data_IF_790329057114
#
_entry.id   IF_790329057114
#
_cell.length_a   1.000
_cell.length_b   1.000
_cell.length_c   1.000
_cell.angle_alpha   90.00
_cell.angle_beta   90.00
_cell.angle_gamma   90.00
#
_symmetry.space_group_name_H-M   'P 1'
#
loop_
_entity.id
_entity.type
_entity.pdbx_description
1 polymer ?
#
# COMPACT_ATOMS: atom_id res chain seq x y z
N UNK A 1 -13.98 26.47 -22.30
CA UNK A 1 -13.04 25.12 -22.07
C UNK A 1 -13.00 24.69 -22.99
N UNK A 2 -12.03 23.86 -23.85
CA UNK A 2 -11.56 22.69 -24.73
C UNK A 2 -12.73 21.22 -23.92
N UNK A 3 -12.76 20.42 -24.27
CA UNK A 3 -13.68 18.86 -23.81
C UNK A 3 -12.95 18.10 -23.30
N UNK A 4 -11.43 18.69 -23.27
CA UNK A 4 -10.46 17.86 -22.19
C UNK A 4 -9.83 18.11 -21.54
N UNK A 5 -10.54 20.03 -21.19
CA UNK A 5 -10.18 20.92 -20.01
C UNK A 5 -11.35 19.82 -19.14
N UNK A 6 -12.54 20.01 -19.83
CA UNK A 6 -13.56 19.31 -18.74
C UNK A 6 -13.35 18.08 -18.38
N UNK A 7 -13.00 17.32 -19.11
CA UNK A 7 -12.98 15.42 -18.99
C UNK A 7 -11.49 15.75 -17.37
N UNK A 8 -10.46 16.37 -17.50
CA UNK A 8 -9.43 16.68 -16.73
C UNK A 8 -10.00 17.29 -15.72
N UNK A 9 -10.88 18.74 -15.75
CA UNK A 9 -11.18 19.10 -14.13
C UNK A 9 -12.01 17.74 -13.57
N UNK A 10 -13.33 16.96 -13.90
CA UNK A 10 -14.06 16.08 -13.82
C UNK A 10 -13.28 14.87 -12.99
N UNK A 11 -11.92 14.49 -13.82
CA UNK A 11 -10.85 13.60 -13.40
C UNK A 11 -10.00 13.85 -12.25
N UNK A 12 -9.98 15.10 -11.75
CA UNK A 12 -9.21 15.79 -10.78
C UNK A 12 -10.23 15.66 -9.65
N UNK A 13 -11.34 16.06 -9.66
CA UNK A 13 -12.31 16.51 -8.70
C UNK A 13 -12.73 14.87 -8.07
N UNK A 14 -12.88 14.06 -9.11
CA UNK A 14 -13.13 12.49 -8.80
C UNK A 14 -12.30 11.59 -7.63
N UNK A 15 -10.81 12.52 -7.64
CA UNK A 15 -9.65 11.99 -6.62
C UNK A 15 -10.10 12.73 -5.57
N UNK A 16 -10.46 13.56 -5.11
CA UNK A 16 -10.37 14.21 -3.93
C UNK A 16 -11.57 13.87 -2.64
N UNK A 17 -10.96 13.31 -1.70
CA UNK A 17 -11.81 12.66 -0.94
C UNK A 17 -12.53 13.65 0.13
N UNK A 18 -13.65 13.14 0.45
CA UNK A 18 -14.46 13.94 1.82
C UNK A 18 -13.68 13.45 2.94
N UNK A 19 -13.58 14.57 3.76
CA UNK A 19 -12.90 14.83 5.23
C UNK A 19 -13.39 13.32 6.23
N UNK A 20 -14.87 12.96 5.90
CA UNK A 20 -15.30 11.90 6.63
C UNK A 20 -14.99 10.67 6.37
N UNK A 21 -14.37 10.95 4.70
CA UNK A 21 -14.01 9.49 4.50
C UNK A 21 -12.27 9.10 4.64
N UNK A 22 -11.86 10.25 4.72
CA UNK A 22 -10.29 10.29 5.16
C UNK A 22 -10.58 9.71 6.87
N UNK A 23 -10.81 10.55 7.28
CA UNK A 23 -10.59 10.45 8.91
C UNK A 23 -11.51 8.65 9.44
N UNK A 24 -12.35 7.78 8.46
CA UNK A 24 -12.41 6.79 8.65
C UNK A 24 -11.85 5.67 8.09
N UNK A 25 -11.62 5.60 6.65
CA UNK A 25 -10.81 4.53 5.78
C UNK A 25 -9.80 4.97 6.10
N UNK A 26 -8.99 5.76 6.04
CA UNK A 26 -7.22 5.78 6.31
C UNK A 26 -6.46 5.18 7.61
N UNK A 27 -7.22 5.14 8.81
CA UNK A 27 -6.46 4.66 9.79
C UNK A 27 -6.53 2.95 10.01
N UNK A 28 -8.27 3.07 9.37
CA UNK A 28 -8.58 1.45 8.78
C UNK A 28 -7.67 0.92 7.95
N UNK A 29 -7.11 1.40 7.32
CA UNK A 29 -6.27 1.33 5.90
C UNK A 29 -4.97 0.64 6.31
N UNK A 30 -4.65 1.55 6.75
CA UNK A 30 -3.17 1.43 7.54
C UNK A 30 -3.74 0.20 8.40
N UNK A 31 -3.58 0.10 9.39
CA UNK A 31 -4.06 -0.91 10.22
C UNK A 31 -4.31 -2.10 9.59
N UNK A 32 -5.35 -2.34 8.68
CA UNK A 32 -5.05 -3.11 7.62
C UNK A 32 -3.63 -3.74 6.96
N UNK A 33 -3.22 -2.60 5.93
CA UNK A 33 -2.31 -2.93 5.16
C UNK A 33 -0.89 -2.75 6.18
N UNK A 34 -1.13 -2.62 7.38
CA UNK A 34 -0.02 -2.81 8.03
C UNK A 34 0.07 -4.15 8.48
N UNK A 35 -1.07 -4.56 8.75
CA UNK A 35 -1.26 -6.55 9.54
C UNK A 35 -0.74 -7.30 8.31
N UNK A 36 -1.28 -6.99 7.04
CA UNK A 36 -0.79 -7.30 6.02
C UNK A 36 0.88 -7.59 5.57
N UNK A 37 1.66 -6.26 5.64
CA UNK A 37 2.86 -5.70 5.55
C UNK A 37 3.28 -7.02 6.92
N UNK A 38 3.28 -6.61 8.24
CA UNK A 38 3.65 -7.51 9.19
C UNK A 38 4.10 -8.85 8.81
N UNK A 39 2.49 -9.42 8.90
CA UNK A 39 2.21 -11.01 8.32
C UNK A 39 3.16 -11.62 7.39
N UNK A 40 3.40 -11.08 6.08
CA UNK A 40 4.36 -11.13 5.15
C UNK A 40 5.74 -11.61 5.94
N UNK A 41 5.99 -10.68 6.80
CA UNK A 41 7.36 -10.27 6.80
C UNK A 41 7.58 -11.36 8.12
N UNK A 42 6.60 -11.65 8.95
CA UNK A 42 6.52 -12.54 9.86
C UNK A 42 6.69 -13.90 9.10
N UNK A 43 5.54 -14.45 7.75
CA UNK A 43 6.08 -15.85 7.15
C UNK A 43 7.63 -15.71 7.06
N UNK A 44 8.02 -14.77 6.06
CA UNK A 44 9.44 -14.53 5.60
C UNK A 44 10.35 -14.69 6.50
N UNK A 45 10.25 -14.17 7.40
CA UNK A 45 11.40 -14.23 8.68
C UNK A 45 11.31 -15.69 10.02
N UNK A 46 10.08 -16.11 9.99
CA UNK A 46 9.37 -17.37 11.06
C UNK A 46 9.20 -18.39 10.38
N UNK A 47 8.77 -18.44 9.10
CA UNK A 47 8.54 -19.95 8.29
C UNK A 47 9.22 -19.31 7.24
N UNK A 48 10.51 -19.08 6.81
CA UNK A 48 11.40 -18.85 5.80
C UNK A 48 10.76 -19.24 4.40
N UNK A 49 9.39 -18.53 4.17
CA UNK A 49 8.83 -17.95 2.90
C UNK A 49 10.12 -17.11 2.01
N UNK A 50 10.04 -17.28 0.52
CA UNK A 50 11.15 -16.77 0.03
C UNK A 50 10.04 -15.60 -0.13
N UNK A 51 10.99 -14.37 -0.14
CA UNK A 51 10.40 -12.95 -0.67
C UNK A 51 8.97 -12.71 -1.73
N UNK A 52 9.80 -13.67 -3.14
CA UNK A 52 9.02 -13.67 -4.45
C UNK A 52 7.31 -14.00 -3.81
N UNK A 53 7.39 -14.63 -2.60
CA UNK A 53 5.92 -15.22 -2.37
C UNK A 53 4.77 -14.10 -1.44
N UNK A 54 6.12 -13.76 -0.29
CA UNK A 54 5.32 -12.48 0.20
C UNK A 54 5.14 -11.53 -0.37
N UNK A 55 5.66 -10.90 -1.26
CA UNK A 55 5.36 -9.86 -2.30
C UNK A 55 4.12 -9.64 -3.26
N UNK A 56 4.51 -11.44 -3.76
CA UNK A 56 2.62 -11.74 -4.57
C UNK A 56 1.85 -11.26 -3.44
N UNK A 57 2.24 -11.88 -1.88
CA UNK A 57 0.69 -11.72 -1.41
C UNK A 57 0.54 -10.47 -1.04
N UNK A 58 1.30 -9.60 -0.69
CA UNK A 58 0.93 -8.24 -0.64
C UNK A 58 0.78 -7.45 -1.50
N UNK A 59 0.89 -7.51 -3.02
CA UNK A 59 0.13 -7.44 -4.22
C UNK A 59 -0.73 -7.33 -4.47
N UNK A 60 -1.20 -8.91 -4.37
CA UNK A 60 -2.76 -9.50 -4.58
C UNK A 60 -3.71 -9.16 -3.27
N UNK A 61 -3.33 -8.88 -2.41
CA UNK A 61 -4.18 -7.50 -0.98
C UNK A 61 -4.14 -6.59 -1.56
N UNK A 62 -3.29 -5.72 -1.64
CA UNK A 62 -3.21 -4.31 -2.50
C UNK A 62 -4.26 -4.44 -3.41
N UNK A 63 -4.10 -5.04 -4.76
CA UNK A 63 -4.97 -5.06 -5.66
C UNK A 63 -6.55 -5.52 -5.02
N UNK A 64 -6.92 -6.14 -4.66
CA UNK A 64 -8.11 -6.67 -4.29
C UNK A 64 -8.68 -5.39 -3.78
N UNK A 65 -8.24 -5.27 -2.59
CA UNK A 65 -8.36 -3.79 -2.05
C UNK A 65 -8.36 -2.25 -2.74
N UNK A 66 -7.83 -2.66 -3.16
CA UNK A 66 -8.03 -1.08 -4.54
C UNK A 66 -9.02 -1.49 -5.32
N UNK A 67 -9.56 -2.31 -5.97
CA UNK A 67 -10.86 -2.73 -6.48
C UNK A 67 -11.99 -2.73 -5.77
N UNK A 68 -11.65 -3.47 -4.67
CA UNK A 68 -13.35 -3.22 -3.67
C UNK A 68 -13.79 -1.72 -3.81
N UNK A 69 -12.66 -1.11 -3.15
CA UNK A 69 -12.34 0.63 -2.65
C UNK A 69 -13.01 1.28 -4.05
N UNK A 70 -12.65 0.72 -4.89
CA UNK A 70 -13.05 1.77 -6.39
C UNK A 70 -14.24 1.05 -7.07
N UNK A 71 -14.48 0.06 -6.77
CA UNK A 71 -16.22 -0.45 -6.53
C UNK A 71 -16.86 0.65 -5.69
N UNK A 72 -16.79 0.46 -4.42
CA UNK A 72 -17.70 0.96 -3.46
C UNK A 72 -17.88 2.69 -2.96
N UNK A 73 -16.34 3.16 -3.55
CA UNK A 73 -16.22 4.75 -3.35
C UNK A 73 -15.55 5.48 -4.66
N UNK A 74 -15.36 5.00 -5.24
CA UNK A 74 -14.87 5.15 -6.86
C UNK A 74 -12.69 5.23 -6.17
N UNK A 75 -12.63 6.57 -7.26
CA UNK A 75 -11.41 6.88 -7.25
C UNK A 75 -10.91 7.66 -6.05
N UNK A 76 -11.56 8.52 -5.26
CA UNK A 76 -10.81 8.68 -4.39
C UNK A 76 -10.88 8.10 -3.00
N UNK A 77 -11.56 6.93 -2.97
CA UNK A 77 -11.28 5.84 -1.65
C UNK A 77 -9.88 5.06 -2.27
N UNK A 78 -9.47 4.98 -3.36
CA UNK A 78 -8.48 4.44 -3.66
C UNK A 78 -7.08 5.42 -3.80
N UNK A 79 -7.60 6.83 -3.47
CA UNK A 79 -6.19 7.74 -3.81
C UNK A 79 -6.17 7.75 -1.78
N UNK A 80 -7.03 7.56 -0.81
CA UNK A 80 -6.75 6.97 0.84
C UNK A 80 -6.09 5.94 0.81
N UNK A 81 -5.94 4.84 -0.11
CA UNK A 81 -5.90 3.51 -0.14
C UNK A 81 -4.10 3.92 -0.30
N UNK A 82 -4.02 4.66 -1.61
CA UNK A 82 -2.66 5.16 -2.04
C UNK A 82 -1.74 5.36 -0.87
N UNK A 83 -2.68 6.89 -0.67
CA UNK A 83 -1.75 7.53 1.19
C UNK A 83 -1.78 6.31 2.27
N UNK A 84 -1.95 5.84 2.18
CA UNK A 84 -2.29 4.64 3.49
C UNK A 84 -1.11 3.05 3.33
N UNK A 85 -0.72 2.57 1.54
CA UNK A 85 0.31 2.42 1.88
C UNK A 85 1.63 3.00 1.54
N UNK A 86 1.66 4.00 0.92
CA UNK A 86 2.36 4.75 1.48
C UNK A 86 3.36 5.33 2.67
N UNK A 87 2.53 5.16 3.86
CA UNK A 87 2.29 5.63 4.64
C UNK A 87 3.57 4.37 5.48
N UNK A 88 2.26 2.72 4.99
CA UNK A 88 3.23 1.68 5.63
C UNK A 88 4.27 1.31 5.00
N UNK A 89 4.54 1.63 3.92
CA UNK A 89 5.82 1.55 3.33
C UNK A 89 6.92 2.01 4.08
N UNK A 90 6.75 3.51 4.22
CA UNK A 90 8.34 4.68 4.40
C UNK A 90 8.23 4.27 6.05
N UNK A 91 7.04 3.80 6.66
CA UNK A 91 7.02 2.56 8.19
C UNK A 91 7.67 1.94 7.97
N UNK A 92 8.24 0.80 7.24
CA UNK A 92 8.42 -0.59 6.92
C UNK A 92 10.45 0.27 6.35
N UNK A 93 10.56 0.74 5.33
CA UNK A 93 11.43 1.58 4.96
C UNK A 93 12.22 1.64 6.07
N UNK A 94 11.67 2.96 6.70
CA UNK A 94 12.31 3.68 7.84
C UNK A 94 12.48 2.60 9.11
N UNK A 95 12.19 1.60 9.14
CA UNK A 95 12.70 0.75 10.30
C UNK A 95 13.75 -0.56 9.86
N UNK A 96 13.90 -0.78 8.07
CA UNK A 96 15.11 -1.44 8.02
C UNK A 96 15.62 -2.83 8.36
N UNK A 97 16.19 -3.14 8.38
CA UNK A 97 16.64 -4.45 8.41
C UNK A 97 16.04 -5.09 9.54
N UNK A 98 15.83 -6.74 9.22
CA UNK A 98 15.17 -7.25 10.52
C UNK A 98 13.62 -6.76 11.34
N UNK A 99 13.10 -5.99 10.84
CA UNK A 99 11.84 -5.60 10.98
C UNK A 99 10.70 -6.08 9.84
N UNK A 100 10.22 -7.19 10.52
CA UNK A 100 8.87 -7.91 9.85
C UNK A 100 8.35 -6.87 8.52
N UNK A 101 8.03 -5.67 9.42
CA UNK A 101 7.34 -4.51 8.03
C UNK A 101 8.32 -4.39 6.89
N UNK A 102 9.55 -4.74 6.86
CA UNK A 102 10.45 -4.40 5.83
C UNK A 102 11.20 -6.05 5.43
N UNK A 103 11.37 -6.62 5.80
CA UNK A 103 11.47 -8.12 5.80
C UNK A 103 10.68 -8.62 4.40
N UNK A 104 9.55 -8.55 5.12
CA UNK A 104 8.68 -8.75 3.45
C UNK A 104 8.25 -8.49 2.48
N UNK A 105 9.33 -7.42 1.77
CA UNK A 105 8.85 -6.20 0.85
C UNK A 105 10.57 -6.67 0.45
N UNK A 106 12.08 -6.55 1.29
CA UNK A 106 12.83 -6.58 0.87
C UNK A 106 13.53 -7.73 0.24
N UNK A 107 14.13 -7.36 -0.84
CA UNK A 107 14.79 -8.47 -1.87
C UNK A 107 16.07 -9.34 -0.77
N UNK A 108 16.62 -10.44 -0.89
CA UNK A 108 17.39 -10.94 -0.60
C UNK A 108 19.07 -11.03 -0.94
N UNK A 109 18.63 -10.48 -2.65
CA UNK A 109 19.55 -9.89 -3.46
C UNK A 109 20.05 -8.60 -3.54
N UNK A 110 19.76 -7.66 -3.10
CA UNK A 110 19.92 -6.43 -3.14
C UNK A 110 20.85 -6.31 -1.90
N UNK A 111 20.96 -7.34 -0.77
CA UNK A 111 22.25 -6.94 -0.05
C UNK A 111 23.96 -6.62 -0.69
N UNK A 112 24.78 -5.70 0.00
CA UNK A 112 24.00 -4.91 1.33
C UNK A 112 23.35 -3.91 1.42
N UNK A 113 22.60 -3.25 0.53
CA UNK A 113 22.15 -1.89 0.10
C UNK A 113 20.48 -2.20 0.15
N UNK A 114 19.60 -3.27 0.93
CA UNK A 114 18.05 -3.61 1.11
C UNK A 114 17.45 -2.65 1.09
N UNK A 115 17.44 -1.24 1.45
CA UNK A 115 16.62 -0.46 2.12
C UNK A 115 16.41 0.79 0.70
N UNK A 116 17.59 0.63 -0.40
CA UNK A 116 16.91 1.30 -1.42
C UNK A 116 16.41 0.73 -2.83
N UNK A 117 16.22 -0.64 -2.87
CA UNK A 117 15.70 -1.10 -3.89
C UNK A 117 14.49 -2.33 -2.91
N UNK A 118 13.31 -1.88 -2.60
CA UNK A 118 12.12 -2.57 -2.11
C UNK A 118 10.95 -3.03 -3.06
#
# INVERSE_FOLDING_TARGET
MSRLQQNLGRFLESAVPSPEDVLILLPALILMLGFVFWFCGWLQVRRGWKTGYTRKLIHVAVFLTAALLQWQGGFSWVCIMGVAVSVVLFYGIYRGDGNYFFEGIAREVDAPHRVYYV
#
